data_IF_937220588080
#
_entry.id   IF_937220588080
#
_cell.length_a   1.000
_cell.length_b   1.000
_cell.length_c   1.000
_cell.angle_alpha   90.00
_cell.angle_beta   90.00
_cell.angle_gamma   90.00
#
_symmetry.space_group_name_H-M   'P 1'
#
loop_
_entity.id
_entity.type
_entity.pdbx_description
1 polymer ?
#
# COMPACT_ATOMS: atom_id res chain seq x y z
N UNK A 1 3.40 -5.15 -11.97
CA UNK A 1 2.83 -4.40 -11.26
C UNK A 1 4.76 -4.10 -10.56
N UNK A 2 4.90 -2.69 -9.74
CA UNK A 2 6.44 -1.95 -9.92
C UNK A 2 5.49 -1.50 -8.31
N UNK A 3 6.93 -1.76 -7.30
CA UNK A 3 6.41 -1.12 -5.79
C UNK A 3 7.68 -0.37 -5.44
N UNK A 4 7.52 0.72 -5.43
CA UNK A 4 8.42 1.78 -4.66
C UNK A 4 8.43 1.94 -3.28
N UNK A 5 9.04 1.13 -2.23
CA UNK A 5 8.87 1.72 -0.82
C UNK A 5 10.16 2.14 -0.40
N UNK A 6 10.09 2.86 0.60
CA UNK A 6 11.57 3.24 1.68
C UNK A 6 11.75 2.11 3.20
N UNK A 7 12.86 1.47 2.53
CA UNK A 7 13.17 0.64 3.55
C UNK A 7 14.19 1.29 5.17
N UNK A 8 13.80 2.54 5.03
CA UNK A 8 14.28 3.18 6.55
C UNK A 8 12.99 3.11 7.18
N UNK A 9 12.06 3.00 6.63
CA UNK A 9 10.89 2.95 7.50
C UNK A 9 10.07 1.34 8.13
N UNK A 10 11.00 0.77 7.79
CA UNK A 10 10.94 -0.94 8.21
C UNK A 10 10.89 -1.01 9.80
N UNK A 11 11.50 0.07 10.69
CA UNK A 11 11.51 -0.19 12.13
C UNK A 11 10.46 0.60 12.71
N UNK A 12 9.78 1.46 11.62
CA UNK A 12 8.61 2.19 12.47
C UNK A 12 7.11 1.77 12.41
N UNK A 13 7.16 0.77 11.38
CA UNK A 13 6.06 0.24 11.01
C UNK A 13 5.69 -1.11 11.85
N UNK A 14 6.96 -1.73 12.55
CA UNK A 14 6.31 -2.37 13.37
C UNK A 14 5.40 -1.64 15.17
N UNK A 15 5.42 -0.68 14.74
CA UNK A 15 4.17 -0.06 15.86
C UNK A 15 3.64 0.50 15.41
N UNK A 16 3.24 0.35 13.82
CA UNK A 16 2.33 0.95 13.19
C UNK A 16 0.97 0.66 13.37
N UNK A 17 -0.01 0.88 14.13
CA UNK A 17 -1.30 0.15 14.33
C UNK A 17 -2.21 1.13 13.19
N UNK A 18 -2.12 1.72 12.59
CA UNK A 18 -3.37 1.87 11.63
C UNK A 18 -2.69 1.88 10.11
N UNK A 19 -3.34 1.99 9.01
CA UNK A 19 -2.82 1.89 8.01
C UNK A 19 -4.23 2.35 7.14
N UNK A 20 -3.50 3.45 5.99
CA UNK A 20 -4.50 3.94 4.85
C UNK A 20 -4.14 3.99 3.97
N UNK A 21 -4.81 3.48 2.90
CA UNK A 21 -4.79 3.07 1.29
C UNK A 21 -5.49 3.63 0.59
N UNK A 22 -4.84 4.23 -0.61
CA UNK A 22 -5.51 5.20 -1.68
C UNK A 22 -5.59 4.89 -3.22
N UNK A 23 -5.98 4.96 -3.83
CA UNK A 23 -5.98 4.79 -5.28
C UNK A 23 -6.16 5.70 -6.52
N UNK A 24 -4.96 6.30 -6.89
CA UNK A 24 -5.02 7.30 -8.17
C UNK A 24 -5.11 6.50 -9.42
N UNK A 25 -5.86 7.15 -10.47
CA UNK A 25 -6.27 6.54 -11.76
C UNK A 25 -5.96 7.58 -12.21
N UNK A 26 -5.86 8.75 -12.56
CA UNK A 26 -5.42 9.63 -13.65
C UNK A 26 -3.94 10.04 -13.40
N UNK A 27 -3.47 10.07 -12.46
CA UNK A 27 -1.60 10.16 -12.13
C UNK A 27 -0.99 9.18 -12.47
N UNK A 28 -1.91 7.41 -13.06
CA UNK A 28 -0.90 6.40 -13.58
C UNK A 28 -0.26 6.50 -14.58
N UNK A 29 1.12 6.04 -15.03
CA UNK A 29 1.76 6.32 -16.08
C UNK A 29 1.81 5.13 -17.18
N UNK A 30 1.73 5.71 -18.25
CA UNK A 30 1.40 4.72 -19.59
C UNK A 30 1.61 3.46 -18.99
N UNK A 31 0.70 2.46 -19.01
CA UNK A 31 1.12 0.61 -18.56
C UNK A 31 0.42 0.08 -17.60
N UNK A 32 0.25 1.31 -16.57
CA UNK A 32 -0.29 1.05 -15.58
C UNK A 32 -2.08 1.77 -15.69
N UNK A 33 -2.84 0.98 -14.48
CA UNK A 33 -4.54 1.59 -14.46
C UNK A 33 -4.53 2.46 -13.79
N UNK A 34 -3.50 2.19 -12.51
CA UNK A 34 -3.60 2.44 -10.80
C UNK A 34 -2.06 3.18 -10.60
N UNK A 35 -2.13 4.10 -9.58
CA UNK A 35 -0.73 4.48 -8.66
C UNK A 35 -2.01 4.22 -7.34
N UNK A 36 -1.28 2.80 -6.14
CA UNK A 36 -1.86 2.82 -5.11
C UNK A 36 -0.96 2.80 -4.04
N UNK A 37 -1.33 3.67 -3.04
CA UNK A 37 -0.56 4.32 -2.10
C UNK A 37 -0.89 3.59 -0.58
N UNK A 38 0.17 3.65 0.22
CA UNK A 38 0.41 3.01 1.27
C UNK A 38 0.32 4.19 2.48
N UNK A 39 0.04 4.29 3.57
CA UNK A 39 0.36 5.41 4.75
C UNK A 39 0.07 4.14 5.61
N UNK A 40 1.33 4.53 6.82
CA UNK A 40 1.07 4.06 8.03
C UNK A 40 1.16 5.31 8.82
N UNK A 41 0.42 4.87 10.48
CA UNK A 41 0.07 6.23 11.30
C UNK A 41 1.48 5.82 12.21
N UNK A 42 2.52 7.08 12.54
CA UNK A 42 3.33 7.18 13.41
C UNK A 42 3.46 8.35 13.94
N UNK A 43 3.42 8.53 15.33
CA UNK A 43 3.46 9.45 16.02
C UNK A 43 2.59 10.51 15.97
N UNK A 44 1.42 10.12 15.75
CA UNK A 44 -0.37 10.67 14.90
C UNK A 44 -0.02 11.82 13.88
N UNK A 45 0.71 11.75 13.24
CA UNK A 45 1.38 11.59 11.35
C UNK A 45 1.04 10.39 10.38
N UNK A 46 0.72 11.08 9.14
CA UNK A 46 0.83 9.44 8.56
C UNK A 46 1.67 10.05 7.20
N UNK A 47 2.49 8.79 7.50
CA UNK A 47 4.15 8.35 6.66
C UNK A 47 3.90 7.70 5.51
N UNK A 48 4.59 8.05 4.36
CA UNK A 48 4.52 7.46 3.03
C UNK A 48 4.79 5.96 3.68
N UNK A 49 4.17 4.77 3.16
CA UNK A 49 4.88 3.68 3.16
C UNK A 49 5.29 3.02 1.89
N UNK A 50 4.75 2.86 1.32
CA UNK A 50 5.22 2.98 -0.53
C UNK A 50 3.95 2.90 -1.49
N UNK A 51 4.47 3.22 -2.79
CA UNK A 51 3.70 2.96 -3.99
C UNK A 51 3.60 2.02 -4.71
N UNK A 52 2.39 1.68 -5.17
CA UNK A 52 2.39 0.44 -6.03
C UNK A 52 1.83 0.68 -7.73
N UNK A 53 3.06 0.62 -8.23
CA UNK A 53 2.05 0.63 -9.76
C UNK A 53 1.52 -0.83 -9.91
N UNK A 54 -0.19 -0.56 -10.05
CA UNK A 54 -1.00 -1.64 -10.66
C UNK A 54 -0.87 -1.87 -11.88
N UNK A 55 -0.90 -2.74 -12.92
CA UNK A 55 -1.40 -3.26 -14.53
C UNK A 55 -3.19 -2.95 -14.20
N UNK A 56 -3.70 -3.38 -13.58
CA UNK A 56 -4.86 -3.25 -13.54
C UNK A 56 -5.31 -3.62 -12.49
N UNK A 57 -6.76 -3.39 -12.28
CA UNK A 57 -7.92 -2.56 -10.82
C UNK A 57 -8.90 -3.94 -10.51
N UNK A 58 -8.54 -5.47 -10.77
CA UNK A 58 -8.88 -6.94 -10.43
C UNK A 58 -8.76 -7.27 -9.00
N UNK A 59 -9.81 -7.57 -8.47
CA UNK A 59 -9.60 -8.52 -7.13
C UNK A 59 -8.25 -9.21 -7.23
N UNK A 60 -8.35 -10.18 -8.58
CA UNK A 60 -6.31 -10.70 -8.24
C UNK A 60 -5.53 -9.75 -8.32
N UNK A 61 -5.46 -8.80 -9.11
CA UNK A 61 -4.35 -7.47 -8.57
C UNK A 61 -3.99 -7.72 -7.73
N UNK A 62 -5.14 -7.09 -6.85
CA UNK A 62 -5.11 -6.35 -5.72
C UNK A 62 -4.34 -7.46 -4.38
N UNK A 63 -5.05 -8.87 -4.78
CA UNK A 63 -4.42 -9.79 -3.88
C UNK A 63 -3.26 -10.25 -4.07
N UNK A 64 -2.92 -10.21 -5.34
CA UNK A 64 -1.58 -9.80 -5.74
C UNK A 64 -0.53 -9.11 -5.24
N UNK A 65 -1.13 -7.94 -5.20
CA UNK A 65 -0.40 -6.91 -4.55
C UNK A 65 -0.26 -6.94 -3.23
N UNK A 66 -0.99 -6.91 -2.39
CA UNK A 66 -1.05 -7.67 -1.02
C UNK A 66 -0.18 -8.83 -0.93
N UNK A 67 -0.01 -9.86 -1.17
CA UNK A 67 1.19 -10.34 -1.06
C UNK A 67 2.43 -10.53 -1.13
N UNK A 68 2.43 -9.10 -2.24
CA UNK A 68 3.88 -8.84 -2.45
C UNK A 68 4.35 -8.11 -1.42
N UNK A 69 3.51 -7.29 -1.18
CA UNK A 69 3.53 -6.03 0.38
C UNK A 69 4.17 -6.78 1.36
N UNK A 70 3.50 -7.89 1.47
CA UNK A 70 3.91 -8.65 3.31
C UNK A 70 4.51 -9.44 3.24
N UNK A 71 5.46 -10.23 1.96
CA UNK A 71 6.70 -10.33 1.69
C UNK A 71 7.68 -9.23 1.85
N UNK A 72 7.64 -8.19 0.88
CA UNK A 72 8.72 -7.51 0.74
C UNK A 72 8.60 -6.55 2.37
N UNK A 73 7.41 -6.67 3.25
CA UNK A 73 7.65 -6.07 4.56
C UNK A 73 8.41 -7.39 5.96
N UNK A 74 8.64 -8.21 5.66
CA UNK A 74 9.41 -9.99 6.37
C UNK A 74 7.68 -10.29 7.40
N UNK A 75 6.47 -9.57 6.91
CA UNK A 75 5.28 -9.88 7.85
C UNK A 75 6.15 -9.43 9.07
N UNK A 76 6.58 -7.99 9.55
CA UNK A 76 6.58 -7.22 10.69
C UNK A 76 5.99 -6.40 10.68
N UNK A 77 4.63 -6.26 10.63
CA UNK A 77 4.01 -5.28 11.00
C UNK A 77 2.67 -5.78 11.25
N UNK A 78 2.54 -4.82 12.36
CA UNK A 78 0.90 -4.77 13.60
C UNK A 78 -0.03 -4.17 13.25
N UNK A 79 -1.08 -4.81 12.16
CA UNK A 79 -2.01 -3.63 11.34
C UNK A 79 -3.34 -4.27 12.59
N UNK A 80 -3.46 -3.05 13.63
CA UNK A 80 -5.09 -3.56 13.77
C UNK A 80 -6.45 -2.34 12.86
N UNK A 81 -6.04 -1.89 12.50
CA UNK A 81 -7.24 -0.64 11.36
C UNK A 81 -6.33 -0.88 10.07
N UNK A 82 -7.11 -1.13 9.08
CA UNK A 82 -6.97 -0.73 7.74
C UNK A 82 -8.19 0.11 6.67
N UNK A 83 -7.89 1.15 6.81
CA UNK A 83 -8.50 2.34 5.87
C UNK A 83 -8.23 1.93 4.68
N UNK A 84 -9.38 2.30 3.95
CA UNK A 84 -8.99 2.44 2.36
C UNK A 84 -11.17 2.88 1.70
N UNK A 85 -10.58 3.78 0.52
CA UNK A 85 -12.00 4.00 0.20
C UNK A 85 -12.58 3.07 -0.43
N UNK A 86 -13.62 2.90 -1.36
CA UNK A 86 -14.53 2.08 -1.80
C UNK A 86 -14.04 2.20 -3.17
N UNK A 87 -13.27 1.35 -3.19
CA UNK A 87 -13.13 0.77 -4.84
C UNK A 87 -13.89 -0.25 -4.94
N UNK A 88 -14.74 -0.62 -6.10
CA UNK A 88 -15.41 -1.80 -6.67
C UNK A 88 -14.35 -2.47 -6.92
N UNK A 89 -13.63 -3.31 -5.91
CA UNK A 89 -12.63 -4.34 -6.29
C UNK A 89 -11.74 -4.65 -5.14
N UNK A 90 -11.66 -4.02 -4.11
CA UNK A 90 -11.18 -4.98 -2.84
C UNK A 90 -12.48 -5.43 -1.99
#
# INVERSE_FOLDING_TARGET
MIILFNENCLSMIQNAATWVCDGTFKSAPSGFSQVFIIHFSYHQEFMLLLYVLLPGKSLSDYNRMICEVKSLLLNQFKIKNLICDFEISI
#
